data_IF_679378084791
#
_entry.id   IF_679378084791
#
_cell.length_a   1.000
_cell.length_b   1.000
_cell.length_c   1.000
_cell.angle_alpha   90.00
_cell.angle_beta   90.00
_cell.angle_gamma   90.00
#
_symmetry.space_group_name_H-M   'P 1'
#
loop_
_entity.id
_entity.type
_entity.pdbx_description
1 polymer ?
#
# COMPACT_ATOMS: atom_id res chain seq x y z
N UNK A 1 -17.50 9.29 -7.27
CA UNK A 1 -16.76 8.80 -8.17
C UNK A 1 -16.83 7.97 -8.53
N UNK A 2 -17.21 7.18 -9.74
CA UNK A 2 -17.42 5.84 -9.91
C UNK A 2 -16.47 5.39 -10.45
N UNK A 3 -15.44 4.36 -9.60
CA UNK A 3 -14.19 3.85 -9.81
C UNK A 3 -14.13 2.91 -10.64
N UNK A 4 -15.03 1.81 -10.82
CA UNK A 4 -14.99 1.29 -12.21
C UNK A 4 -14.86 2.17 -13.25
N UNK A 5 -15.82 3.20 -13.89
CA UNK A 5 -15.53 4.17 -14.98
C UNK A 5 -14.57 4.32 -15.30
N UNK A 6 -13.56 4.44 -14.16
CA UNK A 6 -12.28 5.20 -14.30
C UNK A 6 -11.22 4.22 -14.44
N UNK A 7 -11.13 3.18 -13.91
CA UNK A 7 -9.91 2.37 -13.55
C UNK A 7 -10.22 1.10 -14.71
N UNK A 8 -11.58 0.71 -14.77
CA UNK A 8 -12.34 -0.12 -15.88
C UNK A 8 -12.20 -2.04 -14.58
N UNK A 9 -11.53 -1.43 -13.76
CA UNK A 9 -12.08 -2.74 -12.69
C UNK A 9 -12.03 -2.00 -11.40
N UNK A 10 -12.30 -3.42 -10.23
CA UNK A 10 -12.24 -3.37 -8.83
C UNK A 10 -11.62 -4.10 -7.94
N UNK A 11 -10.88 -3.96 -7.17
CA UNK A 11 -9.98 -5.36 -6.20
C UNK A 11 -11.03 -5.21 -5.15
N UNK A 12 -10.40 -6.35 -4.06
CA UNK A 12 -11.19 -6.31 -2.94
C UNK A 12 -10.45 -7.37 -2.38
N UNK A 13 -10.23 -7.13 -0.81
CA UNK A 13 -10.19 -7.93 0.24
C UNK A 13 -10.82 -9.24 0.46
N UNK A 14 -10.45 -10.76 -0.07
CA UNK A 14 -11.29 -11.63 0.42
C UNK A 14 -10.64 -12.81 0.76
N UNK A 15 -11.05 -13.95 1.11
CA UNK A 15 -9.58 -15.05 1.71
C UNK A 15 -9.18 -15.60 0.56
N UNK A 16 -7.89 -15.27 0.94
CA UNK A 16 -6.39 -15.92 -0.59
C UNK A 16 -7.07 -17.20 -0.57
N UNK A 17 -6.93 -17.52 -2.20
CA UNK A 17 -6.75 -19.14 -2.98
C UNK A 17 -5.90 -19.78 -2.33
N UNK A 18 -4.65 -19.04 -1.83
CA UNK A 18 -3.45 -20.27 -1.67
C UNK A 18 -3.90 -20.89 -0.37
N UNK A 19 -3.49 -21.84 0.14
CA UNK A 19 -4.25 -22.95 0.98
C UNK A 19 -2.90 -22.01 1.87
N UNK A 20 -3.46 -21.75 3.06
CA UNK A 20 -3.15 -21.27 4.43
C UNK A 20 -2.68 -19.56 3.68
N UNK A 21 -3.03 -19.15 2.79
CA UNK A 21 -2.57 -17.57 2.36
C UNK A 21 -3.02 -16.18 3.45
N UNK A 22 -4.43 -17.12 4.44
CA UNK A 22 -4.79 -15.96 4.70
C UNK A 22 -6.34 -15.21 4.01
N UNK A 23 -5.33 -13.63 4.09
CA UNK A 23 -6.48 -12.44 3.21
C UNK A 23 -5.63 -12.31 1.98
N UNK A 24 -6.21 -12.37 0.88
CA UNK A 24 -5.60 -12.03 -0.95
C UNK A 24 -6.67 -10.96 -1.04
N UNK A 25 -5.54 -10.48 -2.21
CA UNK A 25 -6.40 -9.54 -3.21
C UNK A 25 -7.22 -9.58 -4.22
N UNK A 26 -8.20 -9.53 -4.66
CA UNK A 26 -8.61 -10.22 -5.94
C UNK A 26 -9.92 -9.43 -6.97
N UNK A 27 -9.52 -9.56 -8.18
CA UNK A 27 -10.35 -8.28 -9.45
C UNK A 27 -11.61 -9.02 -9.00
N UNK A 28 -12.67 -8.34 -8.38
CA UNK A 28 -13.77 -8.57 -8.62
C UNK A 28 -14.60 -8.23 -9.38
N UNK A 29 -14.37 -7.07 -10.34
CA UNK A 29 -14.86 -6.28 -11.28
C UNK A 29 -13.94 -5.86 -12.79
N UNK A 30 -14.89 -6.27 -13.76
CA UNK A 30 -13.76 -5.90 -14.49
C UNK A 30 -12.11 -6.93 -14.64
N UNK A 31 -11.17 -6.21 -15.59
CA UNK A 31 -10.36 -6.71 -15.68
C UNK A 31 -8.68 -5.57 -15.61
N UNK A 32 -7.70 -5.82 -15.11
CA UNK A 32 -6.40 -5.11 -14.58
C UNK A 32 -5.64 -5.23 -16.26
N UNK A 33 -5.94 -4.42 -17.32
CA UNK A 33 -4.41 -4.41 -18.26
C UNK A 33 -2.79 -4.57 -17.43
N UNK A 34 -2.08 -5.04 -18.56
CA UNK A 34 -0.70 -4.83 -18.01
C UNK A 34 -0.42 -3.31 -17.58
N UNK A 35 0.68 -3.01 -17.31
CA UNK A 35 1.45 -1.89 -16.84
C UNK A 35 0.42 -0.95 -15.99
N UNK A 36 -0.71 -1.31 -15.52
CA UNK A 36 -1.79 -0.72 -14.57
C UNK A 36 -1.31 -0.94 -12.99
N UNK A 37 -1.23 0.32 -11.94
CA UNK A 37 -1.62 0.20 -11.02
C UNK A 37 -2.72 0.10 -10.53
N UNK A 38 -2.44 -1.37 -9.41
CA UNK A 38 -3.19 -2.12 -9.30
C UNK A 38 -3.53 -2.00 -7.39
N UNK A 39 -2.23 -1.48 -6.91
CA UNK A 39 -2.39 -1.29 -5.45
C UNK A 39 -1.27 -0.08 -5.28
N UNK A 40 -1.71 0.34 -3.81
CA UNK A 40 -0.56 1.10 -3.18
C UNK A 40 -0.25 0.18 -2.09
N UNK A 41 1.37 -0.07 -1.42
CA UNK A 41 1.01 -0.73 0.23
C UNK A 41 1.22 0.51 1.22
N UNK A 42 -0.03 0.32 2.28
CA UNK A 42 0.09 1.36 2.94
C UNK A 42 0.82 1.01 4.21
N UNK A 43 1.22 2.17 4.67
CA UNK A 43 1.67 1.95 6.35
C UNK A 43 2.48 3.35 6.79
N UNK A 44 2.93 3.16 7.78
CA UNK A 44 4.11 4.32 8.56
C UNK A 44 5.37 4.16 7.42
N UNK A 45 5.95 5.22 7.09
CA UNK A 45 7.33 5.21 6.82
C UNK A 45 8.47 5.72 7.58
N UNK A 46 9.09 4.86 7.49
CA UNK A 46 10.64 5.01 8.23
C UNK A 46 11.87 5.08 7.78
N UNK A 47 12.45 6.58 8.02
CA UNK A 47 13.21 6.76 7.46
C UNK A 47 14.62 5.45 8.15
N UNK A 48 16.13 5.80 7.03
CA UNK A 48 17.04 4.86 7.93
C UNK A 48 17.56 5.67 9.65
N UNK A 49 17.46 4.24 10.47
CA UNK A 49 17.48 5.13 12.04
C UNK A 49 16.63 5.98 13.00
N UNK A 50 15.62 5.99 12.49
CA UNK A 50 14.19 5.99 12.87
C UNK A 50 13.44 4.63 13.83
N UNK A 51 13.32 4.87 14.93
CA UNK A 51 12.68 3.74 15.75
C UNK A 51 11.76 3.10 15.23
N UNK A 52 12.07 2.02 14.68
CA UNK A 52 10.90 1.09 14.02
C UNK A 52 10.87 -0.45 15.45
N UNK A 53 11.77 -1.04 16.49
CA UNK A 53 11.97 -1.83 16.67
C UNK A 53 10.94 -2.26 17.47
N UNK A 54 10.03 -1.73 18.31
CA UNK A 54 8.77 -2.38 18.92
C UNK A 54 7.40 -2.90 17.82
N UNK A 55 7.19 -2.15 16.66
CA UNK A 55 6.25 -2.46 15.90
C UNK A 55 6.93 -3.59 14.59
N UNK A 56 7.98 -3.72 14.65
CA UNK A 56 8.38 -5.01 13.77
C UNK A 56 8.66 -6.35 14.56
N UNK A 57 8.64 -6.41 15.42
CA UNK A 57 8.33 -7.81 16.48
C UNK A 57 7.40 -8.66 15.75
N UNK A 58 7.17 -9.62 15.47
CA UNK A 58 6.46 -10.44 14.49
C UNK A 58 5.51 -9.63 13.85
N UNK A 59 6.31 -8.61 13.00
CA UNK A 59 5.36 -8.01 11.79
C UNK A 59 5.66 -8.41 10.89
N UNK A 60 4.72 -9.42 9.95
CA UNK A 60 5.57 -9.60 8.16
C UNK A 60 5.03 -8.72 7.37
N UNK A 61 4.31 -7.64 7.67
CA UNK A 61 3.87 -6.48 7.27
C UNK A 61 4.37 -5.35 7.08
N UNK A 62 6.16 -5.24 7.28
CA UNK A 62 7.40 -4.12 7.17
C UNK A 62 7.62 -4.70 6.20
N UNK A 63 7.69 -3.94 4.78
CA UNK A 63 8.08 -3.54 3.53
C UNK A 63 9.69 -3.03 3.92
N UNK A 64 10.91 -3.46 3.20
CA UNK A 64 12.00 -2.67 2.89
C UNK A 64 12.16 -2.25 1.47
N UNK A 65 12.10 -1.16 1.91
CA UNK A 65 12.66 -0.27 0.16
C UNK A 65 14.00 -0.47 0.00
N UNK A 66 14.94 -0.64 -1.20
CA UNK A 66 15.90 -0.83 -2.04
C UNK A 66 16.94 0.31 -0.92
N UNK A 67 16.57 1.68 -0.68
CA UNK A 67 17.13 2.92 -0.12
C UNK A 67 17.27 2.26 1.08
N UNK A 68 16.69 1.54 1.88
CA UNK A 68 16.76 0.86 3.58
C UNK A 68 15.34 1.63 4.09
N UNK A 69 14.82 2.54 3.54
CA UNK A 69 13.42 3.29 4.03
C UNK A 69 12.57 1.70 4.23
N UNK A 70 11.80 1.53 5.33
CA UNK A 70 11.16 0.87 5.89
C UNK A 70 9.59 1.17 5.75
N UNK A 71 8.60 0.55 5.80
CA UNK A 71 7.21 0.77 5.82
C UNK A 71 6.45 -0.06 6.45
N UNK A 72 6.03 0.15 7.46
CA UNK A 72 4.78 -0.62 8.54
C UNK A 72 3.46 -0.80 7.93
N UNK A 73 2.99 -1.45 7.37
CA UNK A 73 1.47 -1.89 6.85
C UNK A 73 1.09 -2.73 7.63
N UNK A 74 1.41 -2.88 8.80
CA UNK A 74 0.73 -3.59 9.91
C UNK A 74 -0.88 -3.06 10.24
N UNK A 75 -2.19 -2.97 9.86
CA UNK A 75 -3.45 -2.39 10.40
C UNK A 75 -3.59 -2.62 11.59
N UNK A 76 -3.21 -3.36 12.48
CA UNK A 76 -2.94 -3.67 13.57
C UNK A 76 -2.34 -3.36 15.11
N UNK A 77 -2.79 -3.23 16.16
CA UNK A 77 -1.77 -3.42 17.80
C UNK A 77 -0.82 -1.74 17.38
N UNK A 78 0.00 -1.63 17.88
CA UNK A 78 0.85 -0.34 17.88
C UNK A 78 1.11 0.12 16.69
N UNK A 79 1.70 -0.49 15.66
CA UNK A 79 1.76 0.16 14.16
C UNK A 79 0.54 0.73 13.69
N UNK A 80 -0.99 0.49 13.64
CA UNK A 80 -2.52 1.08 13.58
C UNK A 80 -2.19 2.73 14.45
N UNK A 81 -1.52 2.55 15.49
CA UNK A 81 -1.69 3.41 16.74
C UNK A 81 -0.90 4.49 16.15
N UNK A 82 0.25 4.12 15.98
CA UNK A 82 1.38 4.81 15.10
C UNK A 82 1.01 6.03 14.05
N UNK A 83 0.84 4.88 13.12
CA UNK A 83 -0.04 5.24 11.78
C UNK A 83 -1.05 6.73 12.40
N UNK A 84 -2.38 6.30 12.65
CA UNK A 84 -3.04 7.13 13.28
C UNK A 84 -2.55 8.84 13.64
N UNK A 85 -1.66 8.66 14.69
CA UNK A 85 -0.99 9.12 15.28
C UNK A 85 0.08 10.36 14.37
N UNK A 86 0.49 9.88 13.82
CA UNK A 86 1.28 10.87 12.58
C UNK A 86 0.46 11.18 11.84
N UNK A 87 -0.70 10.62 11.44
CA UNK A 87 -2.18 11.11 10.70
C UNK A 87 -2.65 12.72 11.25
N UNK A 88 -2.77 12.55 12.38
CA UNK A 88 -3.03 13.68 13.45
C UNK A 88 -2.25 14.56 13.75
N UNK A 89 -1.07 14.01 13.84
CA UNK A 89 0.09 15.28 14.00
C UNK A 89 0.41 16.13 12.54
N UNK A 90 0.15 15.39 11.37
CA UNK A 90 0.65 16.05 10.14
C UNK A 90 -0.65 16.41 9.17
N UNK A 91 -2.10 16.57 10.07
CA UNK A 91 -3.27 17.59 9.82
C UNK A 91 -3.31 18.78 9.60
N UNK A 92 -3.87 19.24 8.42
CA UNK A 92 -3.89 21.01 8.08
C UNK A 92 -5.18 21.03 8.34
N UNK A 93 -5.48 21.86 9.42
CA UNK A 93 -6.60 22.33 9.79
C UNK A 93 -7.80 21.00 9.58
N UNK A 94 -8.91 21.39 8.52
CA UNK A 94 -9.97 20.00 8.75
C UNK A 94 -9.30 18.83 8.15
N UNK A 95 -8.17 18.76 7.10
CA UNK A 95 -8.17 18.52 5.97
C UNK A 95 -7.07 16.96 6.87
N UNK A 96 -7.02 15.96 6.43
CA UNK A 96 -6.20 14.84 6.84
C UNK A 96 -5.13 14.86 5.19
N UNK A 97 -4.36 14.75 5.85
CA UNK A 97 -2.56 14.37 5.15
C UNK A 97 -2.49 12.64 4.67
N UNK A 98 -3.32 11.84 4.89
CA UNK A 98 -3.41 10.58 4.35
C UNK A 98 -4.72 9.87 4.83
N UNK A 99 -4.53 8.53 4.33
CA UNK A 99 -5.51 7.75 4.06
C UNK A 99 -6.20 6.93 5.20
N UNK A 100 -6.87 7.23 6.25
CA UNK A 100 -6.82 6.02 7.48
C UNK A 100 -7.80 5.13 7.03
N UNK A 101 -8.14 5.19 6.35
CA UNK A 101 -9.95 4.08 6.07
C UNK A 101 -8.54 2.84 5.43
N UNK A 102 -7.96 2.53 5.06
CA UNK A 102 -7.04 1.06 4.88
C UNK A 102 -7.43 0.38 6.10
N UNK A 103 -6.90 1.22 6.94
CA UNK A 103 -6.62 0.44 8.64
C UNK A 103 -7.89 -0.33 9.14
N UNK A 104 -9.57 -0.19 7.99
CA UNK A 104 -10.68 -1.02 8.68
C UNK A 104 -11.03 -1.82 7.09
N UNK A 105 -11.62 -3.12 6.96
CA UNK A 105 -12.10 -3.55 6.37
C UNK A 105 -12.57 -3.06 4.77
N UNK A 106 -12.94 -2.02 5.16
CA UNK A 106 -13.51 -1.01 3.45
C UNK A 106 -12.52 0.17 3.19
N UNK A 107 -11.16 0.12 2.54
CA UNK A 107 -10.52 1.63 2.39
C UNK A 107 -12.06 2.54 1.16
N UNK A 108 -11.63 3.87 1.16
CA UNK A 108 -12.69 4.48 0.77
C UNK A 108 -11.39 4.78 -0.79
N UNK A 109 -10.18 4.05 -1.00
CA UNK A 109 -9.62 3.94 -1.58
C UNK A 109 -9.43 2.21 -2.29
N UNK A 110 -9.95 1.93 -2.84
CA UNK A 110 -9.80 0.23 -3.00
C UNK A 110 -8.09 -0.17 -3.70
N UNK A 111 -7.62 0.73 -4.05
CA UNK A 111 -5.93 0.66 -4.40
C UNK A 111 -5.34 0.48 -2.96
N UNK A 112 -5.62 0.93 -1.87
CA UNK A 112 -4.93 0.93 -0.66
C UNK A 112 -4.71 -0.87 0.17
N UNK A 113 -4.95 -1.91 -0.48
CA UNK A 113 -4.35 -2.77 -0.03
C UNK A 113 -3.25 -3.72 -0.08
N UNK A 114 -2.07 -3.14 -0.44
CA UNK A 114 -0.84 -3.80 -1.14
C UNK A 114 -0.27 -5.11 -0.35
N UNK A 115 -0.80 -4.27 1.18
CA UNK A 115 -0.02 -5.46 2.25
C UNK A 115 -0.74 -6.64 2.09
N UNK A 116 -1.79 -6.77 1.97
CA UNK A 116 -2.56 -7.77 1.78
C UNK A 116 -2.07 -9.10 0.03
N UNK A 117 -1.48 -8.15 -0.91
CA UNK A 117 -1.12 -8.72 -2.09
C UNK A 117 -0.17 -10.46 -1.27
N UNK A 118 -0.23 -11.05 -1.52
CA UNK A 118 0.42 -12.50 -1.35
C UNK A 118 1.56 -12.72 -2.22
N UNK A 119 2.65 -13.21 -1.88
CA UNK A 119 3.55 -13.91 -2.66
C UNK A 119 2.76 -14.89 -3.45
N UNK A 120 3.96 -15.08 -4.71
CA UNK A 120 3.54 -16.27 -5.61
C UNK A 120 3.90 -17.49 -4.92
N UNK A 121 3.54 -18.26 -5.70
CA UNK A 121 3.65 -19.90 -5.37
C UNK A 121 4.06 -20.79 -7.02
N UNK A 122 5.15 -21.53 -7.16
CA UNK A 122 4.74 -22.42 -8.63
C UNK A 122 3.61 -22.49 -9.11
N UNK A 123 2.98 -22.17 -8.82
CA UNK A 123 1.18 -22.93 -9.44
C UNK A 123 0.48 -21.63 -9.08
N UNK A 124 0.82 -20.14 -8.46
CA UNK A 124 0.17 -19.62 -8.82
C UNK A 124 1.06 -18.46 -8.94
N UNK A 125 1.79 -18.32 -10.64
CA UNK A 125 2.81 -17.15 -10.75
C UNK A 125 2.18 -15.48 -10.51
N UNK A 126 3.21 -14.76 -10.04
CA UNK A 126 3.31 -13.21 -9.77
C UNK A 126 2.73 -12.53 -11.47
N UNK A 127 2.05 -11.49 -10.70
CA UNK A 127 0.79 -11.06 -11.95
C UNK A 127 0.75 -9.74 -11.27
N UNK A 128 1.91 -9.12 -10.40
CA UNK A 128 2.13 -7.49 -9.70
C UNK A 128 3.74 -7.90 -9.50
N UNK A 129 4.31 -6.71 -9.69
CA UNK A 129 5.59 -6.17 -9.06
C UNK A 129 5.10 -4.89 -8.39
N UNK A 130 6.46 -5.11 -7.42
CA UNK A 130 6.09 -3.70 -6.36
C UNK A 130 7.62 -2.63 -7.02
N UNK A 131 6.86 -1.57 -6.88
CA UNK A 131 7.61 -0.32 -7.86
C UNK A 131 7.58 0.88 -6.55
N UNK A 132 9.08 0.97 -6.14
CA UNK A 132 9.19 2.53 -5.31
C UNK A 132 8.65 3.91 -6.12
N UNK A 133 8.33 4.45 -5.40
CA UNK A 133 8.04 6.27 -5.81
C UNK A 133 8.38 6.98 -4.43
N UNK A 134 8.62 8.07 -5.23
CA UNK A 134 8.87 8.97 -4.55
C UNK A 134 7.62 10.52 -4.72
N UNK A 135 6.55 10.39 -3.99
CA UNK A 135 5.60 11.60 -4.23
C UNK A 135 6.59 12.92 -3.50
N UNK A 136 6.94 14.04 -4.88
CA UNK A 136 7.13 15.17 -4.32
C UNK A 136 5.54 16.16 -3.31
N UNK A 137 6.31 15.91 -1.94
CA UNK A 137 5.20 16.38 -1.11
C UNK A 137 4.53 17.92 -1.36
N UNK A 138 5.65 18.60 -1.65
CA UNK A 138 5.89 20.40 -2.04
C UNK A 138 4.70 20.84 -3.18
N UNK A 139 4.91 19.42 -4.23
CA UNK A 139 4.02 19.66 -5.96
C UNK A 139 2.86 18.79 -5.56
N UNK A 140 2.67 17.70 -4.64
CA UNK A 140 0.97 17.11 -4.59
C UNK A 140 0.21 17.81 -4.10
N UNK A 141 -0.98 18.15 -4.63
CA UNK A 141 -2.27 18.75 -3.94
C UNK A 141 -2.61 18.35 -2.80
N UNK A 142 -2.22 19.05 -1.94
CA UNK A 142 -2.19 18.68 0.10
C UNK A 142 -3.95 18.19 -0.20
N UNK A 143 -5.00 18.42 -0.90
CA UNK A 143 -6.48 18.02 -1.05
C UNK A 143 -6.61 16.69 -1.21
N UNK A 144 -5.86 15.66 -2.29
CA UNK A 144 -5.50 14.53 -2.33
C UNK A 144 -4.99 13.72 -1.55
N UNK A 145 -3.78 14.34 -0.86
CA UNK A 145 -2.99 13.21 0.09
C UNK A 145 -3.91 12.64 1.01
N UNK A 146 -5.29 12.93 1.76
CA UNK A 146 -6.39 12.15 2.04
C UNK A 146 -6.65 10.85 1.49
N UNK A 147 -6.45 10.56 0.64
CA UNK A 147 -6.15 8.94 -0.79
C UNK A 147 -5.13 8.42 -0.31
N UNK A 148 -3.77 9.22 0.11
CA UNK A 148 -2.50 8.31 0.16
C UNK A 148 -2.62 7.57 1.15
N UNK A 149 -2.12 6.24 0.95
CA UNK A 149 -2.18 5.60 2.44
C UNK A 149 -0.84 5.25 3.12
N UNK A 150 0.00 6.43 2.72
CA UNK A 150 1.68 6.39 3.59
C UNK A 150 1.63 7.78 4.23
N UNK A 151 2.23 7.32 5.96
CA UNK A 151 2.47 9.12 6.48
C UNK A 151 3.79 8.40 6.52
N UNK A 152 4.80 9.93 7.21
CA UNK A 152 6.17 9.77 7.51
C UNK A 152 5.99 9.39 8.81
N UNK A 153 6.76 8.64 9.38
CA UNK A 153 7.12 8.63 10.94
C UNK A 153 7.36 9.48 11.94
N UNK A 154 8.85 10.20 11.19
CA UNK A 154 8.95 12.12 11.60
C UNK A 154 7.93 12.88 10.36
N UNK A 155 7.94 14.47 11.21
CA UNK A 155 6.87 15.28 10.47
C UNK A 155 7.56 15.50 8.95
N UNK A 156 6.35 15.89 8.56
CA UNK A 156 6.50 15.90 7.16
C UNK A 156 7.10 17.16 6.47
N UNK A 157 6.86 18.24 7.73
CA UNK A 157 7.77 19.09 7.38
C UNK A 157 9.30 19.37 7.28
N UNK A 158 10.06 17.96 7.77
CA UNK A 158 11.31 18.03 7.14
C UNK A 158 11.66 16.74 6.01
N UNK A 159 10.46 16.90 5.52
CA UNK A 159 10.63 15.70 3.77
C UNK A 159 10.77 16.27 2.87
N UNK A 160 11.24 16.15 1.47
CA UNK A 160 11.10 16.17 0.38
C UNK A 160 10.16 15.96 -0.47
N UNK A 161 9.93 14.37 -0.11
CA UNK A 161 9.22 13.58 -0.84
C UNK A 161 8.36 12.61 0.59
N UNK A 162 7.48 11.77 0.08
CA UNK A 162 6.68 10.92 1.09
C UNK A 162 7.03 9.46 -0.12
N UNK A 163 7.65 8.49 0.55
CA UNK A 163 7.74 7.61 -0.20
C UNK A 163 6.56 6.69 -0.32
N UNK A 164 6.50 5.67 -1.50
CA UNK A 164 4.82 5.22 -1.38
C UNK A 164 6.00 3.77 -2.29
N UNK A 165 4.89 2.86 -2.28
CA UNK A 165 5.67 1.75 -2.89
C UNK A 165 3.97 1.15 -3.95
N UNK A 166 3.82 1.19 -5.57
CA UNK A 166 2.91 0.95 -6.04
C UNK A 166 3.20 -0.72 -6.44
N UNK A 167 1.97 -1.00 -6.26
CA UNK A 167 1.97 -2.34 -7.27
C UNK A 167 1.42 -2.67 -8.52
N UNK A 168 2.17 -2.81 -9.53
CA UNK A 168 2.19 -2.68 -10.95
C UNK A 168 1.86 -3.97 -11.95
N UNK A 169 0.74 -4.09 -12.49
CA UNK A 169 0.35 -5.20 -13.10
C UNK A 169 1.28 -5.80 -13.90
N UNK A 170 2.18 -6.70 -14.24
CA UNK A 170 2.98 -7.43 -15.00
C UNK A 170 2.47 -8.24 -16.15
N UNK A 171 1.56 -8.25 -16.62
CA UNK A 171 0.79 -8.67 -17.67
C UNK A 171 -1.18 -8.78 -17.33
N UNK A 172 -1.98 -8.85 -17.89
CA UNK A 172 -3.19 -8.85 -17.91
C UNK A 172 -3.93 -9.36 -16.62
N UNK A 173 -4.46 -9.03 -16.22
CA UNK A 173 -5.14 -9.76 -14.83
C UNK A 173 -6.73 -9.92 -14.96
N UNK A 174 -7.31 -10.62 -15.53
CA UNK A 174 -8.71 -11.26 -15.37
C UNK A 174 -9.83 -11.19 -14.15
N UNK A 175 -10.90 -10.38 -14.35
CA UNK A 175 -11.58 -11.11 -13.33
C UNK A 175 -11.90 -12.73 -12.51
N UNK A 176 -11.95 -12.02 -11.42
CA UNK A 176 -11.90 -13.41 -10.14
C UNK A 176 -10.11 -13.58 -9.93
N UNK A 177 -9.11 -13.13 -10.26
CA UNK A 177 -8.03 -13.19 -10.31
C UNK A 177 -7.39 -12.81 -9.21
N UNK A 178 -6.49 -13.69 -7.95
CA UNK A 178 -5.97 -13.38 -6.96
C UNK A 178 -4.30 -12.40 -7.34
N UNK A 179 -4.22 -11.35 -7.18
CA UNK A 179 -2.69 -10.76 -6.87
C UNK A 179 -1.95 -11.23 -6.32
N UNK A 180 -0.88 -11.77 -7.05
CA UNK A 180 0.42 -12.28 -6.35
C UNK A 180 1.32 -11.53 -7.16
N UNK A 181 2.62 -11.05 -5.55
CA UNK A 181 3.68 -10.77 -5.94
C UNK A 181 5.04 -11.59 -6.06
N UNK A 182 5.98 -10.75 -6.70
CA UNK A 182 7.48 -11.51 -6.24
C UNK A 182 7.80 -10.27 -5.41
N UNK A 183 8.24 -11.10 -3.78
CA UNK A 183 8.71 -10.31 -3.04
C UNK A 183 10.37 -9.72 -3.44
N UNK A 184 10.80 -9.67 -4.30
CA UNK A 184 12.16 -9.19 -5.07
C UNK A 184 11.87 -8.10 -5.56
N UNK A 185 12.62 -6.88 -5.12
CA UNK A 185 12.61 -5.51 -5.66
C UNK A 185 13.24 -5.89 -6.89
N UNK A 186 13.22 -5.90 -8.31
CA UNK A 186 13.97 -5.76 -9.30
C UNK A 186 14.43 -4.58 -9.42
N UNK A 187 15.47 -4.25 -9.42
CA UNK A 187 16.23 -2.99 -9.28
C UNK A 187 16.62 -2.82 -10.95
N UNK A 188 15.84 -2.32 -11.69
CA UNK A 188 15.75 -1.69 -13.22
C UNK A 188 16.67 -0.35 -13.50
#
# INVERSE_FOLDING_TARGET
MNFIKKFGFWIERQPSKLTNGGIGVIVTHGSVPINTLVGLYPGTVYKIGEPIFLQSIANSFVFRCADGTLIDGNDMGISKIIFRSCTFRDRIGPHLTSDMTWLTSYPVNPLNTGQYVNNHTQENPANVMYQEINLPLKEFPYKLRKFIPNVSYSSLEDSEYLRLVALVSIRNISHEEELYSSYFTMIE
#
